data_IF_321765140916
#
_entry.id   IF_321765140916
#
_cell.length_a   1.000
_cell.length_b   1.000
_cell.length_c   1.000
_cell.angle_alpha   90.00
_cell.angle_beta   90.00
_cell.angle_gamma   90.00
#
_symmetry.space_group_name_H-M   'P 1'
#
loop_
_entity.id
_entity.type
_entity.pdbx_description
1 polymer ?
2 non-polymer ?
3 water ?
#
# COMPACT_ATOMS: atom_id res chain seq x y z
N UNK A 3 -32.68 -24.00 -1.97
CA UNK A 3 -32.43 -22.55 -2.09
C UNK A 3 -31.43 -22.11 -1.03
N UNK A 4 -30.16 -22.09 -1.41
CA UNK A 4 -29.08 -21.67 -0.52
C UNK A 4 -28.78 -20.18 -0.67
N UNK A 5 -28.07 -19.63 0.31
CA UNK A 5 -27.72 -18.21 0.29
C UNK A 5 -26.69 -17.95 -0.81
N UNK A 6 -26.95 -16.94 -1.61
CA UNK A 6 -26.07 -16.56 -2.70
C UNK A 6 -24.91 -15.67 -2.29
N UNK A 7 -24.06 -15.38 -3.25
CA UNK A 7 -22.89 -14.53 -3.17
C UNK A 7 -22.82 -13.75 -4.50
N UNK A 8 -23.46 -12.62 -4.53
CA UNK A 8 -23.56 -11.73 -5.66
C UNK A 8 -22.50 -10.62 -5.70
N UNK A 9 -21.55 -10.75 -6.63
CA UNK A 9 -20.52 -9.73 -6.83
C UNK A 9 -21.19 -8.48 -7.42
N UNK A 10 -20.94 -7.32 -6.82
CA UNK A 10 -21.53 -6.08 -7.36
C UNK A 10 -20.34 -5.15 -7.67
N UNK A 11 -20.25 -4.71 -8.91
CA UNK A 11 -19.19 -3.82 -9.36
C UNK A 11 -19.77 -2.50 -9.84
N UNK A 12 -19.54 -1.44 -9.08
CA UNK A 12 -20.00 -0.11 -9.48
C UNK A 12 -18.97 0.39 -10.50
N UNK A 13 -19.39 0.64 -11.73
CA UNK A 13 -18.50 1.10 -12.79
C UNK A 13 -19.18 2.15 -13.65
N UNK A 14 -19.57 3.24 -13.01
CA UNK A 14 -20.24 4.35 -13.68
C UNK A 14 -19.23 5.41 -14.09
N UNK A 26 -9.40 4.38 -14.53
CA UNK A 26 -10.09 3.98 -15.74
C UNK A 26 -10.17 2.45 -15.83
N UNK A 27 -11.41 1.97 -15.89
CA UNK A 27 -11.71 0.56 -16.00
C UNK A 27 -11.64 0.06 -17.43
N UNK A 28 -11.40 0.97 -18.38
CA UNK A 28 -11.33 0.59 -19.78
C UNK A 28 -9.91 0.45 -20.30
N UNK A 29 -8.92 0.68 -19.47
CA UNK A 29 -7.51 0.56 -19.87
C UNK A 29 -7.23 -0.80 -20.51
N UNK A 30 -6.62 -0.79 -21.68
CA UNK A 30 -6.28 -2.08 -22.33
C UNK A 30 -4.94 -2.55 -21.76
N UNK A 31 -4.96 -3.70 -21.13
CA UNK A 31 -3.79 -4.32 -20.52
C UNK A 31 -3.93 -5.83 -20.75
N UNK A 32 -2.92 -6.48 -21.27
CA UNK A 32 -3.00 -7.93 -21.53
C UNK A 32 -3.61 -8.17 -22.91
N UNK A 33 -4.93 -8.21 -22.97
CA UNK A 33 -5.68 -8.41 -24.19
C UNK A 33 -7.12 -7.91 -23.99
N UNK A 34 -7.51 -7.80 -22.73
CA UNK A 34 -8.84 -7.34 -22.34
C UNK A 34 -8.69 -6.07 -21.49
N UNK A 35 -9.79 -5.35 -21.26
CA UNK A 35 -9.68 -4.13 -20.45
C UNK A 35 -9.68 -4.49 -18.97
N UNK A 36 -9.42 -3.50 -18.13
CA UNK A 36 -9.39 -3.69 -16.67
C UNK A 36 -10.63 -4.41 -16.17
N UNK A 37 -11.81 -3.93 -16.55
CA UNK A 37 -13.06 -4.54 -16.14
C UNK A 37 -13.16 -6.01 -16.50
N UNK A 38 -12.83 -6.32 -17.75
CA UNK A 38 -12.90 -7.70 -18.22
C UNK A 38 -12.06 -8.61 -17.37
N UNK A 39 -10.92 -8.11 -16.89
CA UNK A 39 -10.05 -8.89 -16.00
C UNK A 39 -10.73 -9.06 -14.64
N UNK A 40 -11.56 -8.11 -14.23
CA UNK A 40 -12.25 -8.18 -12.95
C UNK A 40 -13.39 -9.20 -13.02
N UNK A 41 -14.27 -9.00 -14.01
CA UNK A 41 -15.39 -9.91 -14.22
C UNK A 41 -14.89 -11.34 -14.31
N UNK A 42 -13.82 -11.56 -15.04
CA UNK A 42 -13.22 -12.88 -15.17
C UNK A 42 -12.97 -13.58 -13.85
N UNK A 43 -12.53 -12.84 -12.84
CA UNK A 43 -12.24 -13.38 -11.51
C UNK A 43 -13.49 -13.93 -10.83
N UNK A 44 -14.57 -13.14 -10.85
CA UNK A 44 -15.82 -13.51 -10.24
C UNK A 44 -16.56 -14.60 -10.99
N UNK A 45 -16.56 -14.49 -12.32
CA UNK A 45 -17.25 -15.45 -13.16
C UNK A 45 -16.52 -16.77 -13.27
N UNK A 46 -15.27 -16.84 -12.85
CA UNK A 46 -14.58 -18.14 -12.89
C UNK A 46 -14.54 -18.73 -11.48
N UNK A 47 -14.95 -17.94 -10.49
CA UNK A 47 -14.93 -18.34 -9.10
C UNK A 47 -16.13 -19.19 -8.71
N UNK A 48 -15.82 -20.33 -8.11
CA UNK A 48 -16.83 -21.29 -7.68
C UNK A 48 -17.90 -20.68 -6.80
N UNK A 49 -17.49 -20.21 -5.62
CA UNK A 49 -18.36 -19.62 -4.63
C UNK A 49 -19.25 -18.48 -5.08
N UNK A 50 -18.89 -17.73 -6.11
CA UNK A 50 -19.69 -16.61 -6.58
C UNK A 50 -20.79 -17.08 -7.53
N UNK A 51 -22.02 -16.87 -7.12
CA UNK A 51 -23.22 -17.26 -7.79
C UNK A 51 -23.72 -16.35 -8.88
N UNK A 52 -23.34 -15.10 -8.88
CA UNK A 52 -23.81 -14.13 -9.87
C UNK A 52 -22.94 -12.88 -9.82
N UNK A 53 -22.82 -12.19 -10.94
CA UNK A 53 -22.01 -10.98 -11.03
C UNK A 53 -22.74 -9.90 -11.81
N UNK A 54 -22.93 -8.74 -11.20
CA UNK A 54 -23.61 -7.59 -11.80
C UNK A 54 -22.64 -6.42 -11.92
N UNK A 55 -22.83 -5.52 -12.89
CA UNK A 55 -21.98 -4.36 -13.09
C UNK A 55 -22.87 -3.15 -13.42
N UNK A 56 -22.89 -2.13 -12.58
CA UNK A 56 -23.72 -0.96 -12.83
C UNK A 56 -22.93 0.14 -13.54
N UNK A 57 -23.28 0.40 -14.78
CA UNK A 57 -22.65 1.42 -15.60
C UNK A 57 -23.64 2.58 -15.75
N UNK A 58 -23.17 3.74 -16.17
CA UNK A 58 -24.09 4.87 -16.33
C UNK A 58 -24.99 4.66 -17.52
N UNK A 59 -26.16 5.29 -17.47
CA UNK A 59 -27.21 5.19 -18.46
C UNK A 59 -26.69 5.07 -19.88
N UNK A 60 -25.95 6.10 -20.29
CA UNK A 60 -25.39 6.15 -21.63
C UNK A 60 -23.94 5.71 -21.69
N UNK A 61 -23.62 4.56 -21.09
CA UNK A 61 -22.23 4.09 -21.15
C UNK A 61 -22.05 3.42 -22.53
N UNK A 62 -21.15 3.97 -23.33
CA UNK A 62 -20.92 3.46 -24.66
C UNK A 62 -20.19 2.13 -24.73
N UNK A 63 -19.22 1.86 -23.88
CA UNK A 63 -18.47 0.61 -23.97
C UNK A 63 -18.90 -0.51 -23.06
N UNK A 64 -20.01 -0.36 -22.34
CA UNK A 64 -20.48 -1.44 -21.45
C UNK A 64 -21.13 -2.54 -22.28
N UNK A 65 -21.82 -2.15 -23.35
CA UNK A 65 -22.50 -3.09 -24.23
C UNK A 65 -21.61 -4.21 -24.73
N UNK A 66 -20.37 -3.95 -25.13
CA UNK A 66 -19.50 -5.00 -25.63
C UNK A 66 -18.96 -5.88 -24.51
N UNK A 67 -19.04 -5.41 -23.27
CA UNK A 67 -18.60 -6.19 -22.12
C UNK A 67 -19.63 -7.32 -21.92
N UNK A 68 -20.89 -6.95 -22.14
CA UNK A 68 -21.99 -7.88 -22.05
C UNK A 68 -21.81 -9.07 -22.99
N UNK A 69 -21.31 -8.82 -24.19
CA UNK A 69 -21.14 -9.88 -25.18
C UNK A 69 -20.05 -10.88 -24.83
N UNK A 70 -19.16 -10.59 -23.90
CA UNK A 70 -18.10 -11.53 -23.51
C UNK A 70 -18.50 -12.30 -22.25
N UNK A 71 -19.46 -11.74 -21.52
CA UNK A 71 -19.95 -12.29 -20.26
C UNK A 71 -21.47 -12.26 -20.21
N UNK A 72 -22.12 -13.16 -20.94
CA UNK A 72 -23.57 -13.23 -21.00
C UNK A 72 -24.19 -13.47 -19.64
N UNK A 73 -23.59 -14.36 -18.84
CA UNK A 73 -24.14 -14.63 -17.50
C UNK A 73 -24.08 -13.33 -16.69
N UNK A 74 -23.03 -12.52 -16.77
CA UNK A 74 -22.93 -11.26 -16.06
C UNK A 74 -24.02 -10.29 -16.49
N UNK A 75 -24.49 -9.43 -15.60
CA UNK A 75 -25.53 -8.47 -16.00
C UNK A 75 -25.03 -7.05 -15.87
N UNK A 76 -25.19 -6.28 -16.94
CA UNK A 76 -24.78 -4.90 -17.07
C UNK A 76 -26.01 -4.00 -17.00
N UNK A 77 -26.29 -3.42 -15.83
CA UNK A 77 -27.49 -2.56 -15.76
C UNK A 77 -27.09 -1.13 -15.99
N UNK A 78 -27.67 -0.48 -16.99
CA UNK A 78 -27.34 0.91 -17.31
C UNK A 78 -28.03 1.93 -16.43
N UNK A 79 -28.00 1.75 -15.11
CA UNK A 79 -28.65 2.69 -14.21
C UNK A 79 -27.78 3.11 -13.05
N UNK A 80 -26.66 3.79 -13.33
CA UNK A 80 -25.78 4.23 -12.26
C UNK A 80 -26.20 5.60 -11.72
N UNK A 81 -25.60 5.96 -10.59
CA UNK A 81 -25.87 7.25 -9.96
C UNK A 81 -24.78 8.24 -10.41
N UNK A 82 -24.66 9.34 -9.68
CA UNK A 82 -23.63 10.33 -10.02
C UNK A 82 -22.38 10.08 -9.19
N UNK A 83 -22.54 9.29 -8.13
CA UNK A 83 -21.44 8.98 -7.23
C UNK A 83 -21.38 7.49 -6.90
N UNK A 84 -20.17 7.00 -6.62
CA UNK A 84 -20.00 5.58 -6.29
C UNK A 84 -21.08 5.13 -5.31
N UNK A 85 -21.13 5.75 -4.13
CA UNK A 85 -22.12 5.40 -3.12
C UNK A 85 -23.52 5.29 -3.73
N UNK A 86 -23.93 6.32 -4.47
CA UNK A 86 -25.24 6.29 -5.10
C UNK A 86 -25.46 5.03 -5.94
N UNK A 87 -24.62 4.77 -6.94
CA UNK A 87 -24.76 3.62 -7.80
C UNK A 87 -24.75 2.31 -7.06
N UNK A 88 -23.96 2.15 -5.99
CA UNK A 88 -24.01 0.86 -5.26
C UNK A 88 -25.43 0.70 -4.71
N UNK A 89 -25.94 1.79 -4.16
CA UNK A 89 -27.30 1.89 -3.64
C UNK A 89 -28.28 1.48 -4.74
N UNK A 90 -28.21 2.07 -5.92
CA UNK A 90 -29.10 1.69 -7.01
C UNK A 90 -29.02 0.19 -7.28
N UNK A 91 -27.80 -0.33 -7.45
CA UNK A 91 -27.60 -1.74 -7.73
C UNK A 91 -28.18 -2.65 -6.67
N UNK A 92 -27.94 -2.35 -5.39
CA UNK A 92 -28.47 -3.18 -4.31
C UNK A 92 -29.98 -3.12 -4.26
N UNK A 93 -30.55 -1.97 -4.59
CA UNK A 93 -31.99 -1.78 -4.59
C UNK A 93 -32.66 -2.57 -5.70
N UNK A 94 -31.99 -2.76 -6.84
CA UNK A 94 -32.55 -3.51 -7.96
C UNK A 94 -32.32 -5.01 -7.81
N UNK A 95 -31.39 -5.42 -6.97
CA UNK A 95 -31.09 -6.84 -6.74
C UNK A 95 -32.13 -7.42 -5.77
N UNK A 96 -32.59 -6.53 -4.90
CA UNK A 96 -33.55 -6.81 -3.85
C UNK A 96 -34.95 -6.68 -4.46
N UNK A 97 -35.22 -5.54 -5.09
CA UNK A 97 -36.50 -5.23 -5.71
C UNK A 97 -36.84 -6.03 -6.94
N UNK A 98 -36.00 -6.93 -7.41
CA UNK A 98 -36.26 -7.74 -8.59
C UNK A 98 -36.28 -9.21 -8.23
N UNK A 99 -35.98 -9.51 -6.97
CA UNK A 99 -35.97 -10.86 -6.48
C UNK A 99 -34.69 -11.63 -6.68
N UNK A 100 -33.67 -11.03 -7.28
CA UNK A 100 -32.39 -11.71 -7.50
C UNK A 100 -31.63 -12.00 -6.20
N UNK A 101 -31.81 -11.10 -5.24
CA UNK A 101 -31.18 -11.25 -3.95
C UNK A 101 -32.21 -11.15 -2.84
N UNK A 102 -32.14 -12.07 -1.89
CA UNK A 102 -33.05 -12.00 -0.75
C UNK A 102 -32.32 -11.15 0.31
N UNK A 103 -33.04 -10.52 1.21
CA UNK A 103 -32.47 -9.73 2.28
C UNK A 103 -31.24 -10.35 2.92
N UNK A 104 -31.22 -11.67 3.12
CA UNK A 104 -30.10 -12.34 3.73
C UNK A 104 -28.99 -12.75 2.76
N UNK A 105 -29.11 -12.42 1.49
CA UNK A 105 -28.09 -12.79 0.51
C UNK A 105 -26.87 -11.86 0.55
N UNK A 106 -25.68 -12.43 0.40
CA UNK A 106 -24.44 -11.69 0.40
C UNK A 106 -24.15 -10.86 -0.85
N UNK A 107 -23.83 -9.59 -0.66
CA UNK A 107 -23.46 -8.71 -1.77
C UNK A 107 -21.98 -8.36 -1.64
N UNK A 108 -21.16 -8.73 -2.61
CA UNK A 108 -19.73 -8.42 -2.56
C UNK A 108 -19.48 -7.21 -3.47
N UNK A 109 -19.39 -6.02 -2.87
CA UNK A 109 -19.12 -4.84 -3.71
C UNK A 109 -17.63 -4.80 -4.03
N UNK A 110 -17.29 -4.63 -5.30
CA UNK A 110 -15.87 -4.62 -5.66
C UNK A 110 -15.56 -3.44 -6.57
N UNK A 111 -14.36 -2.89 -6.37
CA UNK A 111 -13.87 -1.76 -7.15
C UNK A 111 -13.65 -2.14 -8.61
N UNK A 112 -14.19 -1.39 -9.54
CA UNK A 112 -13.97 -1.67 -10.96
C UNK A 112 -12.49 -1.80 -11.31
N UNK A 113 -11.61 -1.02 -10.70
CA UNK A 113 -10.18 -1.03 -10.95
C UNK A 113 -9.33 -1.97 -10.15
N UNK A 114 -9.84 -2.83 -9.29
CA UNK A 114 -8.97 -3.78 -8.57
C UNK A 114 -9.03 -5.10 -9.36
N UNK A 115 -8.28 -5.13 -10.45
CA UNK A 115 -8.24 -6.26 -11.35
C UNK A 115 -7.17 -7.28 -11.01
N UNK A 116 -6.70 -7.36 -9.77
CA UNK A 116 -5.68 -8.34 -9.41
C UNK A 116 -6.05 -8.99 -8.08
N UNK A 117 -7.31 -9.40 -7.98
CA UNK A 117 -7.81 -10.01 -6.75
C UNK A 117 -7.53 -11.50 -6.74
N UNK A 118 -6.61 -11.94 -5.87
CA UNK A 118 -6.27 -13.35 -5.76
C UNK A 118 -7.51 -14.20 -5.56
N UNK A 119 -7.52 -15.43 -6.08
CA UNK A 119 -8.65 -16.33 -5.92
C UNK A 119 -8.82 -16.76 -4.48
N UNK A 120 -7.72 -17.12 -3.81
CA UNK A 120 -7.75 -17.54 -2.42
C UNK A 120 -8.17 -16.37 -1.53
N UNK A 121 -7.89 -15.14 -1.95
CA UNK A 121 -8.31 -13.96 -1.18
C UNK A 121 -9.84 -13.88 -1.19
N UNK A 122 -10.45 -13.89 -2.36
CA UNK A 122 -11.90 -13.84 -2.50
C UNK A 122 -12.52 -15.05 -1.81
N UNK A 123 -11.84 -16.19 -1.98
CA UNK A 123 -12.28 -17.43 -1.34
C UNK A 123 -12.38 -17.14 0.16
N UNK A 124 -11.27 -16.70 0.73
CA UNK A 124 -11.12 -16.36 2.14
C UNK A 124 -12.20 -15.41 2.63
N UNK A 125 -12.53 -14.38 1.87
CA UNK A 125 -13.58 -13.44 2.28
C UNK A 125 -14.90 -14.17 2.50
N UNK A 126 -15.32 -14.93 1.50
CA UNK A 126 -16.55 -15.71 1.52
C UNK A 126 -16.52 -16.77 2.60
N UNK A 127 -15.37 -17.36 2.89
CA UNK A 127 -15.24 -18.36 3.94
C UNK A 127 -15.35 -17.79 5.34
N UNK A 128 -14.88 -16.58 5.60
CA UNK A 128 -14.93 -15.98 6.93
C UNK A 128 -16.00 -14.91 7.09
N UNK A 129 -16.39 -14.24 6.02
CA UNK A 129 -17.42 -13.21 6.13
C UNK A 129 -18.75 -13.70 5.58
N UNK A 130 -18.73 -14.77 4.79
CA UNK A 130 -19.91 -15.34 4.17
C UNK A 130 -21.02 -15.71 5.15
N UNK A 131 -20.66 -16.34 6.25
CA UNK A 131 -21.56 -16.77 7.30
C UNK A 131 -21.40 -16.00 8.60
N UNK A 132 -21.13 -14.70 8.51
CA UNK A 132 -20.96 -13.81 9.64
C UNK A 132 -21.91 -12.65 9.39
N UNK A 133 -22.95 -12.51 10.18
CA UNK A 133 -23.97 -11.49 9.98
C UNK A 133 -23.42 -10.10 9.73
N UNK A 134 -22.44 -9.68 10.52
CA UNK A 134 -21.79 -8.39 10.47
C UNK A 134 -21.18 -8.05 9.11
N UNK A 135 -20.69 -9.07 8.43
CA UNK A 135 -20.10 -8.86 7.11
C UNK A 135 -18.59 -8.95 7.27
N UNK A 136 -17.89 -8.38 6.30
CA UNK A 136 -16.44 -8.40 6.35
C UNK A 136 -15.87 -7.70 5.14
N UNK A 137 -14.59 -7.36 5.24
CA UNK A 137 -13.91 -6.67 4.15
C UNK A 137 -12.47 -7.17 4.06
N UNK A 138 -11.96 -7.19 2.83
CA UNK A 138 -10.55 -7.61 2.68
C UNK A 138 -9.69 -6.38 3.04
N UNK A 139 -8.69 -6.60 3.89
CA UNK A 139 -7.84 -5.47 4.28
C UNK A 139 -6.47 -5.94 4.74
N UNK A 140 -5.49 -5.06 4.62
CA UNK A 140 -4.11 -5.36 5.03
C UNK A 140 -3.68 -4.34 6.07
N UNK A 141 -2.95 -4.78 7.07
CA UNK A 141 -2.49 -3.93 8.13
C UNK A 141 -1.56 -2.83 7.63
N UNK A 142 -1.70 -1.62 8.17
CA UNK A 142 -0.82 -0.53 7.77
C UNK A 142 0.61 -0.84 8.20
N UNK A 143 1.51 -1.00 7.23
CA UNK A 143 2.89 -1.33 7.57
C UNK A 143 3.64 -0.06 7.98
N UNK A 144 3.70 0.86 7.06
CA UNK A 144 4.29 2.14 7.04
C UNK A 144 3.82 3.25 7.97
N UNK A 145 4.78 3.99 8.52
CA UNK A 145 4.51 5.14 9.39
C UNK A 145 3.58 6.06 8.60
N UNK A 146 2.56 6.58 9.26
CA UNK A 146 1.62 7.48 8.58
C UNK A 146 1.94 8.94 8.93
N UNK A 147 1.85 9.83 7.95
CA UNK A 147 2.15 11.22 8.21
C UNK A 147 1.04 12.15 7.72
N UNK A 148 0.72 13.14 8.54
CA UNK A 148 -0.28 14.14 8.18
C UNK A 148 0.41 15.28 7.43
N UNK A 149 0.10 15.42 6.15
CA UNK A 149 0.69 16.48 5.34
C UNK A 149 -0.06 17.78 5.67
N UNK A 150 0.51 18.90 5.30
CA UNK A 150 -0.10 20.21 5.53
C UNK A 150 -0.07 21.00 4.22
N UNK A 151 1.06 21.07 3.54
CA UNK A 151 1.06 21.81 2.26
C UNK A 151 2.33 21.48 1.49
N UNK A 152 2.75 20.23 1.62
CA UNK A 152 3.96 19.70 0.99
C UNK A 152 4.91 19.26 2.11
N UNK A 153 4.50 19.55 3.36
CA UNK A 153 5.27 19.23 4.52
C UNK A 153 4.50 18.43 5.59
N UNK A 154 5.29 17.75 6.41
CA UNK A 154 4.79 16.94 7.50
C UNK A 154 4.38 17.79 8.69
N UNK A 155 3.06 17.89 8.88
CA UNK A 155 2.49 18.62 10.00
C UNK A 155 2.24 17.69 11.19
N UNK A 156 2.28 16.37 10.97
CA UNK A 156 2.12 15.46 12.11
C UNK A 156 2.20 13.99 11.74
N UNK A 157 2.67 13.17 12.65
CA UNK A 157 2.76 11.73 12.45
C UNK A 157 1.55 11.13 13.20
N UNK A 158 0.78 10.29 12.53
CA UNK A 158 -0.39 9.68 13.17
C UNK A 158 -0.08 8.23 13.55
N UNK A 159 -0.50 7.86 14.76
CA UNK A 159 -0.26 6.50 15.24
C UNK A 159 -0.91 5.46 14.34
N UNK A 160 -0.14 4.54 13.79
CA UNK A 160 -0.67 3.49 12.92
C UNK A 160 -1.07 2.25 13.71
N UNK A 161 -0.89 2.31 15.02
CA UNK A 161 -1.21 1.21 15.90
C UNK A 161 -2.63 0.71 15.65
N UNK A 162 -2.72 -0.57 15.29
CA UNK A 162 -3.96 -1.24 15.03
C UNK A 162 -4.76 -0.68 13.87
N UNK A 163 -4.11 -0.18 12.83
CA UNK A 163 -4.83 0.37 11.68
C UNK A 163 -4.65 -0.56 10.48
N UNK A 164 -5.68 -0.63 9.65
CA UNK A 164 -5.73 -1.47 8.48
C UNK A 164 -6.15 -0.67 7.25
N UNK A 165 -5.68 -1.10 6.10
CA UNK A 165 -6.09 -0.43 4.85
C UNK A 165 -7.21 -1.28 4.23
N UNK A 166 -8.39 -0.69 4.11
CA UNK A 166 -9.52 -1.37 3.53
C UNK A 166 -9.32 -1.66 2.04
N UNK A 167 -9.77 -2.83 1.59
CA UNK A 167 -9.71 -3.21 0.19
C UNK A 167 -11.13 -3.63 -0.21
N UNK A 168 -11.32 -4.08 -1.43
CA UNK A 168 -12.61 -4.59 -1.86
C UNK A 168 -12.28 -6.03 -2.27
N UNK A 169 -13.24 -6.90 -2.33
CA UNK A 169 -14.62 -6.57 -2.06
C UNK A 169 -15.00 -6.45 -0.60
N UNK A 170 -16.17 -5.80 -0.44
CA UNK A 170 -16.80 -5.59 0.86
C UNK A 170 -18.11 -6.42 0.83
N UNK A 171 -18.14 -7.47 1.63
CA UNK A 171 -19.25 -8.41 1.69
C UNK A 171 -20.20 -8.21 2.84
N UNK A 172 -21.47 -7.92 2.53
CA UNK A 172 -22.53 -7.67 3.47
C UNK A 172 -23.88 -8.22 3.00
N UNK A 173 -24.78 -8.56 3.92
CA UNK A 173 -26.10 -9.03 3.49
C UNK A 173 -26.73 -7.89 2.70
N UNK A 174 -27.52 -8.23 1.68
CA UNK A 174 -28.17 -7.20 0.87
C UNK A 174 -29.02 -6.25 1.68
N UNK A 175 -29.88 -6.79 2.55
CA UNK A 175 -30.77 -5.99 3.38
C UNK A 175 -29.98 -5.02 4.25
N UNK A 176 -29.07 -5.58 5.05
CA UNK A 176 -28.22 -4.77 5.94
C UNK A 176 -27.65 -3.61 5.15
N UNK A 177 -26.97 -3.96 4.05
CA UNK A 177 -26.40 -3.02 3.11
C UNK A 177 -27.43 -1.98 2.70
N UNK A 178 -28.61 -2.42 2.28
CA UNK A 178 -29.67 -1.51 1.86
C UNK A 178 -30.07 -0.57 2.99
N UNK A 179 -30.20 -1.09 4.22
CA UNK A 179 -30.53 -0.16 5.31
C UNK A 179 -29.39 0.86 5.38
N UNK A 180 -28.18 0.37 5.62
CA UNK A 180 -26.96 1.12 5.73
C UNK A 180 -26.83 2.31 4.79
N UNK A 181 -26.86 2.08 3.49
CA UNK A 181 -26.73 3.14 2.51
C UNK A 181 -27.82 4.20 2.51
N UNK A 182 -29.01 3.90 3.00
CA UNK A 182 -30.11 4.86 3.03
C UNK A 182 -29.97 5.93 4.11
N UNK A 183 -29.20 5.65 5.14
CA UNK A 183 -28.98 6.55 6.25
C UNK A 183 -28.52 7.94 5.82
N UNK A 184 -27.22 8.12 5.64
CA UNK A 184 -26.60 9.37 5.26
C UNK A 184 -26.31 10.22 6.50
N UNK A 189 -18.04 7.40 5.77
CA UNK A 189 -18.99 7.50 4.63
C UNK A 189 -18.22 7.57 3.32
N UNK A 190 -17.19 6.73 3.24
CA UNK A 190 -16.38 6.68 2.03
C UNK A 190 -16.56 5.28 1.46
N UNK A 191 -16.59 4.23 2.29
CA UNK A 191 -16.78 2.88 1.71
C UNK A 191 -18.04 2.23 2.21
N UNK A 192 -18.35 1.00 1.76
CA UNK A 192 -19.56 0.32 2.23
C UNK A 192 -19.44 0.07 3.73
N UNK A 193 -18.32 -0.50 4.15
CA UNK A 193 -18.09 -0.79 5.55
C UNK A 193 -18.45 0.35 6.48
N UNK A 194 -17.99 1.57 6.23
CA UNK A 194 -18.29 2.73 7.05
C UNK A 194 -19.79 2.92 7.26
N UNK A 195 -20.58 2.62 6.23
CA UNK A 195 -22.03 2.73 6.29
C UNK A 195 -22.63 1.72 7.26
N UNK A 196 -22.11 0.50 7.30
CA UNK A 196 -22.57 -0.55 8.19
C UNK A 196 -22.12 -0.30 9.62
N UNK A 197 -20.96 0.35 9.75
CA UNK A 197 -20.33 0.72 11.01
C UNK A 197 -21.16 1.75 11.75
N UNK A 198 -21.82 2.60 10.95
CA UNK A 198 -22.70 3.63 11.47
C UNK A 198 -24.05 3.06 11.89
N UNK A 199 -24.28 1.75 11.74
CA UNK A 199 -25.50 1.10 12.17
C UNK A 199 -25.29 0.47 13.55
N UNK A 200 -24.04 0.31 13.95
CA UNK A 200 -23.69 -0.30 15.23
C UNK A 200 -23.12 -1.69 14.95
N UNK A 201 -22.98 -1.98 13.66
CA UNK A 201 -22.43 -3.28 13.25
C UNK A 201 -20.93 -3.15 12.99
N UNK A 202 -20.14 -4.09 13.45
CA UNK A 202 -18.71 -4.15 13.30
C UNK A 202 -18.28 -5.26 12.35
N UNK A 203 -18.15 -4.95 11.07
CA UNK A 203 -17.76 -5.94 10.07
C UNK A 203 -16.38 -6.45 10.35
N UNK A 204 -16.06 -7.70 10.07
CA UNK A 204 -14.73 -8.23 10.36
C UNK A 204 -13.66 -7.67 9.40
N UNK A 205 -12.40 -7.97 9.74
CA UNK A 205 -11.27 -7.58 8.89
C UNK A 205 -10.63 -8.90 8.42
N UNK A 206 -10.74 -9.14 7.11
CA UNK A 206 -10.16 -10.36 6.55
C UNK A 206 -8.89 -10.00 5.81
N UNK A 207 -7.84 -10.79 6.07
CA UNK A 207 -6.57 -10.51 5.39
C UNK A 207 -6.80 -10.33 3.90
N UNK A 208 -6.48 -9.15 3.36
CA UNK A 208 -6.64 -8.91 1.93
C UNK A 208 -5.41 -9.44 1.20
N UNK A 209 -4.86 -8.64 0.27
CA UNK A 209 -3.66 -9.06 -0.46
C UNK A 209 -2.89 -7.84 -0.96
N UNK A 210 -1.56 -7.98 -1.03
CA UNK A 210 -0.71 -6.89 -1.50
C UNK A 210 -0.95 -6.64 -2.99
N UNK A 211 -1.17 -7.74 -3.71
CA UNK A 211 -1.44 -7.71 -5.13
C UNK A 211 -2.83 -7.17 -5.45
N UNK A 212 -3.71 -7.12 -4.46
CA UNK A 212 -5.07 -6.60 -4.63
C UNK A 212 -5.02 -5.08 -4.50
N UNK A 213 -4.36 -4.44 -5.46
CA UNK A 213 -4.16 -3.01 -5.49
C UNK A 213 -5.10 -2.36 -6.51
N UNK A 214 -5.45 -1.12 -6.22
CA UNK A 214 -6.38 -0.39 -7.09
C UNK A 214 -5.60 0.44 -8.09
N UNK A 215 -5.89 0.26 -9.37
CA UNK A 215 -5.21 1.01 -10.42
C UNK A 215 -5.76 2.44 -10.45
N UNK A 216 -5.01 3.35 -9.85
CA UNK A 216 -5.38 4.75 -9.77
C UNK A 216 -4.40 5.63 -10.53
N UNK A 217 -3.10 5.37 -10.37
CA UNK A 217 -2.12 6.19 -11.08
C UNK A 217 -1.35 5.36 -12.09
N UNK A 218 -0.71 6.04 -13.04
CA UNK A 218 0.08 5.43 -14.10
C UNK A 218 1.15 4.49 -13.57
N UNK A 219 1.65 4.82 -12.38
CA UNK A 219 2.66 4.01 -11.72
C UNK A 219 2.09 2.68 -11.28
N UNK A 220 0.77 2.57 -11.09
CA UNK A 220 0.11 1.33 -10.68
C UNK A 220 -0.05 0.37 -11.87
N UNK A 221 -0.36 0.93 -13.04
CA UNK A 221 -0.52 0.10 -14.24
C UNK A 221 0.70 -0.78 -14.44
N UNK A 222 1.89 -0.21 -14.28
CA UNK A 222 3.15 -0.94 -14.42
C UNK A 222 3.06 -2.22 -13.59
N UNK A 223 2.81 -2.07 -12.29
CA UNK A 223 2.69 -3.22 -11.42
C UNK A 223 1.54 -4.14 -11.83
N UNK A 224 0.39 -3.57 -12.21
CA UNK A 224 -0.75 -4.41 -12.59
C UNK A 224 -0.47 -5.27 -13.82
N UNK A 225 -0.05 -4.65 -14.91
CA UNK A 225 0.28 -5.35 -16.15
C UNK A 225 1.23 -6.50 -15.84
N UNK A 226 2.25 -6.17 -15.05
CA UNK A 226 3.26 -7.08 -14.57
C UNK A 226 2.68 -8.19 -13.72
N UNK A 227 1.52 -7.96 -13.12
CA UNK A 227 0.83 -8.94 -12.30
C UNK A 227 -0.01 -9.87 -13.16
N UNK A 228 -0.55 -9.32 -14.25
CA UNK A 228 -1.36 -10.14 -15.16
C UNK A 228 -0.48 -10.76 -16.24
N UNK A 229 0.48 -11.58 -15.83
CA UNK A 229 1.44 -12.28 -16.65
C UNK A 229 1.82 -13.63 -15.99
N UNK B 4 29.55 19.82 -3.45
CA UNK B 4 30.51 19.68 -2.35
C UNK B 4 29.83 19.02 -1.16
N UNK B 5 28.54 19.33 -0.96
CA UNK B 5 27.81 18.68 0.15
C UNK B 5 27.53 17.26 -0.36
N UNK B 6 27.79 16.27 0.46
CA UNK B 6 27.60 14.88 0.06
C UNK B 6 26.22 14.33 0.36
N UNK B 7 25.89 13.21 -0.27
CA UNK B 7 24.67 12.45 -0.09
C UNK B 7 25.04 11.02 0.29
N UNK B 8 25.09 10.74 1.57
CA UNK B 8 25.42 9.45 2.15
C UNK B 8 24.25 8.52 2.44
N UNK B 9 24.19 7.40 1.74
CA UNK B 9 23.17 6.38 1.93
C UNK B 9 23.48 5.61 3.21
N UNK B 10 22.55 5.59 4.15
CA UNK B 10 22.77 4.84 5.39
C UNK B 10 21.67 3.76 5.50
N UNK B 11 22.10 2.50 5.49
CA UNK B 11 21.21 1.35 5.54
C UNK B 11 21.39 0.53 6.81
N UNK B 12 20.47 0.68 7.75
CA UNK B 12 20.51 -0.07 8.99
C UNK B 12 20.03 -1.49 8.71
N UNK B 13 20.89 -2.47 8.97
CA UNK B 13 20.56 -3.87 8.71
C UNK B 13 21.03 -4.77 9.82
N UNK B 25 13.85 -9.61 9.46
CA UNK B 25 15.01 -10.36 8.99
C UNK B 25 14.84 -11.04 7.65
N UNK B 26 14.69 -10.23 6.58
CA UNK B 26 14.55 -10.78 5.24
C UNK B 26 15.54 -10.16 4.27
N UNK B 27 16.57 -9.47 4.79
CA UNK B 27 17.56 -8.83 3.96
C UNK B 27 18.48 -9.82 3.26
N UNK B 28 18.49 -11.07 3.71
CA UNK B 28 19.33 -12.10 3.11
C UNK B 28 18.58 -12.98 2.12
N UNK B 29 17.26 -12.86 2.01
CA UNK B 29 16.48 -13.66 1.08
C UNK B 29 17.15 -13.72 -0.29
N UNK B 30 17.18 -14.92 -0.88
CA UNK B 30 17.76 -15.05 -2.22
C UNK B 30 16.66 -14.74 -3.24
N UNK B 31 16.92 -13.79 -4.11
CA UNK B 31 15.97 -13.40 -5.16
C UNK B 31 16.79 -12.98 -6.39
N UNK B 32 16.40 -13.40 -7.58
CA UNK B 32 17.19 -13.03 -8.78
C UNK B 32 18.49 -13.85 -8.78
N UNK B 33 19.57 -13.28 -8.27
CA UNK B 33 20.85 -13.95 -8.17
C UNK B 33 21.61 -13.48 -6.93
N UNK B 34 21.13 -12.35 -6.40
CA UNK B 34 21.72 -11.73 -5.22
C UNK B 34 20.69 -11.62 -4.11
N UNK B 35 21.15 -11.40 -2.88
CA UNK B 35 20.24 -11.27 -1.75
C UNK B 35 19.57 -9.90 -1.79
N UNK B 36 18.56 -9.71 -0.96
CA UNK B 36 17.81 -8.46 -0.90
C UNK B 36 18.73 -7.26 -0.72
N UNK B 37 19.67 -7.34 0.21
CA UNK B 37 20.60 -6.27 0.47
C UNK B 37 21.46 -5.88 -0.73
N UNK B 38 21.96 -6.91 -1.41
CA UNK B 38 22.79 -6.71 -2.60
C UNK B 38 22.02 -5.90 -3.65
N UNK B 39 20.72 -6.18 -3.79
CA UNK B 39 19.88 -5.44 -4.73
C UNK B 39 19.70 -4.00 -4.26
N UNK B 40 19.73 -3.78 -2.94
CA UNK B 40 19.57 -2.44 -2.38
C UNK B 40 20.86 -1.64 -2.59
N UNK B 41 21.97 -2.22 -2.15
CA UNK B 41 23.27 -1.55 -2.34
C UNK B 41 23.43 -1.18 -3.80
N UNK B 42 23.19 -2.09 -4.72
CA UNK B 42 23.28 -1.84 -6.14
C UNK B 42 22.66 -0.54 -6.59
N UNK B 43 21.48 -0.21 -6.09
CA UNK B 43 20.78 1.02 -6.45
C UNK B 43 21.56 2.27 -6.07
N UNK B 44 22.08 2.31 -4.85
CA UNK B 44 22.83 3.44 -4.35
C UNK B 44 24.19 3.58 -4.99
N UNK B 45 24.93 2.48 -5.09
CA UNK B 45 26.26 2.47 -5.67
C UNK B 45 26.27 2.71 -7.16
N UNK B 46 25.15 2.54 -7.83
CA UNK B 46 25.06 2.75 -9.28
C UNK B 46 24.45 4.13 -9.55
N UNK B 47 23.99 4.80 -8.50
CA UNK B 47 23.36 6.10 -8.59
C UNK B 47 24.33 7.27 -8.52
N UNK B 48 24.33 8.04 -9.59
CA UNK B 48 25.16 9.21 -9.76
C UNK B 48 25.19 10.13 -8.56
N UNK B 49 24.03 10.64 -8.14
CA UNK B 49 23.88 11.55 -7.04
C UNK B 49 24.39 11.08 -5.69
N UNK B 50 24.37 9.77 -5.44
CA UNK B 50 24.85 9.24 -4.16
C UNK B 50 26.37 9.13 -4.14
N UNK B 51 26.99 9.80 -3.18
CA UNK B 51 28.41 9.86 -3.02
C UNK B 51 29.05 8.76 -2.20
N UNK B 52 28.30 8.07 -1.37
CA UNK B 52 28.83 7.01 -0.51
C UNK B 52 27.67 6.26 0.13
N UNK B 53 27.85 4.97 0.37
CA UNK B 53 26.86 4.08 0.96
C UNK B 53 27.46 3.28 2.10
N UNK B 54 26.84 3.28 3.26
CA UNK B 54 27.27 2.58 4.46
C UNK B 54 26.17 1.66 4.96
N UNK B 55 26.53 0.47 5.46
CA UNK B 55 25.60 -0.49 5.98
C UNK B 55 25.96 -0.92 7.41
N UNK B 56 25.15 -0.58 8.39
CA UNK B 56 25.45 -1.00 9.77
C UNK B 56 24.81 -2.36 10.03
N UNK B 57 25.63 -3.33 10.37
CA UNK B 57 25.22 -4.69 10.68
C UNK B 57 25.55 -4.96 12.16
N UNK B 58 25.07 -6.07 12.70
CA UNK B 58 25.36 -6.39 14.10
C UNK B 58 26.79 -6.87 14.23
N UNK B 59 27.38 -6.64 15.38
CA UNK B 59 28.75 -7.02 15.70
C UNK B 59 29.13 -8.34 15.08
N UNK B 60 28.41 -9.40 15.46
CA UNK B 60 28.74 -10.70 14.89
C UNK B 60 27.78 -11.12 13.79
N UNK B 61 27.73 -10.30 12.71
CA UNK B 61 26.85 -10.64 11.58
C UNK B 61 27.70 -11.47 10.61
N UNK B 62 27.42 -12.76 10.60
CA UNK B 62 28.11 -13.75 9.80
C UNK B 62 28.13 -13.53 8.31
N UNK B 63 27.06 -13.08 7.67
CA UNK B 63 27.04 -12.92 6.22
C UNK B 63 27.47 -11.57 5.70
N UNK B 64 27.41 -10.52 6.51
CA UNK B 64 27.80 -9.18 6.06
C UNK B 64 29.15 -9.20 5.36
N UNK B 65 30.12 -9.94 5.89
CA UNK B 65 31.45 -10.06 5.34
C UNK B 65 31.47 -10.31 3.84
N UNK B 66 30.62 -11.19 3.33
CA UNK B 66 30.56 -11.51 1.92
C UNK B 66 29.97 -10.39 1.07
N UNK B 67 29.18 -9.52 1.70
CA UNK B 67 28.57 -8.39 1.00
C UNK B 67 29.68 -7.38 0.69
N UNK B 68 30.64 -7.30 1.62
CA UNK B 68 31.76 -6.40 1.48
C UNK B 68 32.63 -6.71 0.28
N UNK B 69 32.71 -7.99 -0.11
CA UNK B 69 33.57 -8.36 -1.22
C UNK B 69 32.96 -8.11 -2.59
N UNK B 70 31.70 -7.73 -2.65
CA UNK B 70 31.03 -7.44 -3.93
C UNK B 70 30.95 -5.93 -4.10
N UNK B 71 30.98 -5.25 -2.96
CA UNK B 71 30.89 -3.79 -2.89
C UNK B 71 32.00 -3.23 -2.00
N UNK B 72 33.21 -3.11 -2.55
CA UNK B 72 34.35 -2.59 -1.82
C UNK B 72 34.17 -1.14 -1.41
N UNK B 73 33.59 -0.33 -2.29
CA UNK B 73 33.32 1.08 -2.05
C UNK B 73 32.29 1.25 -0.92
N UNK B 74 31.43 0.26 -0.68
CA UNK B 74 30.46 0.33 0.41
C UNK B 74 31.14 -0.02 1.72
N UNK B 75 30.73 0.58 2.83
CA UNK B 75 31.37 0.25 4.10
C UNK B 75 30.40 -0.44 5.04
N UNK B 76 30.79 -1.63 5.47
CA UNK B 76 30.04 -2.48 6.35
C UNK B 76 30.58 -2.41 7.76
N UNK B 77 30.02 -1.52 8.59
CA UNK B 77 30.49 -1.39 9.96
C UNK B 77 29.75 -2.37 10.85
N UNK B 78 30.48 -3.20 11.59
CA UNK B 78 29.85 -4.19 12.47
C UNK B 78 29.49 -3.61 13.82
N UNK B 79 28.90 -2.42 13.87
CA UNK B 79 28.54 -1.84 15.16
C UNK B 79 27.09 -1.41 15.24
N UNK B 80 26.18 -2.37 15.15
CA UNK B 80 24.76 -2.06 15.24
C UNK B 80 24.30 -2.06 16.69
N UNK B 81 23.08 -1.60 16.90
CA UNK B 81 22.48 -1.56 18.24
C UNK B 81 21.44 -2.69 18.32
N UNK B 82 20.63 -2.69 19.36
CA UNK B 82 19.61 -3.72 19.52
C UNK B 82 18.33 -3.36 18.78
N UNK B 83 18.19 -2.09 18.40
CA UNK B 83 17.00 -1.62 17.70
C UNK B 83 17.32 -0.76 16.48
N UNK B 84 16.42 -0.74 15.50
CA UNK B 84 16.67 0.08 14.31
C UNK B 84 17.11 1.47 14.76
N UNK B 85 16.27 2.15 15.53
CA UNK B 85 16.57 3.49 16.02
C UNK B 85 18.01 3.59 16.50
N UNK B 86 18.41 2.75 17.44
CA UNK B 86 19.77 2.77 17.93
C UNK B 86 20.81 2.65 16.83
N UNK B 87 20.80 1.60 16.02
CA UNK B 87 21.78 1.45 14.95
C UNK B 87 21.82 2.65 14.02
N UNK B 88 20.70 3.30 13.69
CA UNK B 88 20.80 4.49 12.83
C UNK B 88 21.63 5.53 13.59
N UNK B 89 21.33 5.70 14.87
CA UNK B 89 22.08 6.60 15.75
C UNK B 89 23.57 6.27 15.62
N UNK B 90 23.97 5.07 16.02
CA UNK B 90 25.35 4.65 15.90
C UNK B 90 25.96 5.03 14.55
N UNK B 91 25.32 4.65 13.45
CA UNK B 91 25.79 4.93 12.12
C UNK B 91 26.07 6.41 11.87
N UNK B 92 25.10 7.25 12.22
CA UNK B 92 25.26 8.69 12.03
C UNK B 92 26.37 9.25 12.90
N UNK B 93 26.49 8.74 14.12
CA UNK B 93 27.52 9.20 15.05
C UNK B 93 28.91 8.70 14.68
N UNK B 94 29.05 7.80 13.73
CA UNK B 94 30.38 7.32 13.33
C UNK B 94 30.74 7.96 11.99
N UNK B 95 29.75 8.54 11.33
CA UNK B 95 29.93 9.19 10.04
C UNK B 95 30.41 10.63 10.28
N UNK B 96 29.90 11.17 11.37
CA UNK B 96 30.16 12.52 11.86
C UNK B 96 31.50 12.50 12.59
N UNK B 97 31.61 11.60 13.55
CA UNK B 97 32.78 11.40 14.39
C UNK B 97 33.99 10.83 13.69
N UNK B 98 33.98 10.67 12.38
CA UNK B 98 35.09 10.13 11.63
C UNK B 98 35.55 11.11 10.56
N UNK B 99 34.71 12.10 10.29
CA UNK B 99 35.01 13.11 9.29
C UNK B 99 34.40 12.83 7.93
N UNK B 100 33.78 11.68 7.79
CA UNK B 100 33.14 11.26 6.56
C UNK B 100 31.96 12.14 6.14
N UNK B 101 31.27 12.60 7.17
CA UNK B 101 30.11 13.46 7.00
C UNK B 101 30.24 14.73 7.82
N UNK B 102 30.03 15.87 7.17
CA UNK B 102 30.06 17.14 7.93
C UNK B 102 28.65 17.34 8.47
N UNK B 103 28.47 18.09 9.55
CA UNK B 103 27.14 18.36 10.08
C UNK B 103 26.14 18.70 8.99
N UNK B 104 26.52 19.44 7.96
CA UNK B 104 25.61 19.81 6.89
C UNK B 104 25.49 18.82 5.76
N UNK B 105 26.09 17.64 5.85
CA UNK B 105 25.94 16.66 4.76
C UNK B 105 24.64 15.86 4.88
N UNK B 106 24.00 15.52 3.77
CA UNK B 106 22.79 14.76 3.75
C UNK B 106 22.93 13.27 4.03
N UNK B 107 22.15 12.74 4.97
CA UNK B 107 22.15 11.30 5.25
C UNK B 107 20.81 10.71 4.76
N UNK B 108 20.87 9.73 3.86
CA UNK B 108 19.65 9.10 3.35
C UNK B 108 19.52 7.74 4.06
N UNK B 109 18.67 7.68 5.08
CA UNK B 109 18.50 6.38 5.75
C UNK B 109 17.53 5.55 4.93
N UNK B 110 17.90 4.31 4.59
CA UNK B 110 16.99 3.48 3.77
C UNK B 110 16.78 2.13 4.43
N UNK B 111 15.61 1.56 4.21
CA UNK B 111 15.25 0.25 4.76
C UNK B 111 16.05 -0.86 4.06
N UNK B 112 16.59 -1.82 4.82
CA UNK B 112 17.32 -2.92 4.19
C UNK B 112 16.46 -3.70 3.21
N UNK B 113 15.17 -3.90 3.49
CA UNK B 113 14.26 -4.64 2.67
C UNK B 113 13.54 -3.92 1.55
N UNK B 114 13.69 -2.63 1.32
CA UNK B 114 13.00 -1.99 0.19
C UNK B 114 13.98 -2.04 -1.00
N UNK B 115 14.05 -3.19 -1.63
CA UNK B 115 14.96 -3.42 -2.75
C UNK B 115 14.34 -3.21 -4.10
N UNK B 116 13.47 -2.23 -4.28
CA UNK B 116 12.86 -1.96 -5.58
C UNK B 116 12.67 -0.46 -5.74
N UNK B 117 13.59 0.30 -5.16
CA UNK B 117 13.54 1.76 -5.19
C UNK B 117 13.88 2.30 -6.56
N UNK B 118 12.92 2.86 -7.27
CA UNK B 118 13.16 3.41 -8.58
C UNK B 118 14.32 4.40 -8.57
N UNK B 119 15.02 4.56 -9.69
CA UNK B 119 16.13 5.50 -9.76
C UNK B 119 15.63 6.93 -9.77
N UNK B 120 14.59 7.21 -10.53
CA UNK B 120 13.99 8.53 -10.62
C UNK B 120 13.30 8.93 -9.32
N UNK B 121 12.98 7.97 -8.45
CA UNK B 121 12.40 8.27 -7.14
C UNK B 121 13.54 8.78 -6.26
N UNK B 122 14.63 8.03 -6.20
CA UNK B 122 15.81 8.43 -5.43
C UNK B 122 16.30 9.79 -5.96
N UNK B 123 16.34 9.87 -7.29
CA UNK B 123 16.76 11.10 -7.96
C UNK B 123 15.95 12.25 -7.31
N UNK B 124 14.64 12.15 -7.51
CA UNK B 124 13.65 13.07 -7.01
C UNK B 124 13.81 13.47 -5.55
N UNK B 125 14.12 12.52 -4.68
CA UNK B 125 14.31 12.83 -3.27
C UNK B 125 15.46 13.83 -3.12
N UNK B 126 16.60 13.47 -3.71
CA UNK B 126 17.80 14.29 -3.67
C UNK B 126 17.57 15.64 -4.34
N UNK B 127 16.82 15.66 -5.42
CA UNK B 127 16.52 16.92 -6.12
C UNK B 127 15.63 17.85 -5.35
N UNK B 128 14.66 17.40 -4.55
CA UNK B 128 13.80 18.31 -3.80
C UNK B 128 14.15 18.39 -2.31
N UNK B 129 14.74 17.32 -1.77
CA UNK B 129 15.11 17.32 -0.37
C UNK B 129 16.58 17.62 -0.14
N UNK B 130 17.42 17.37 -1.13
CA UNK B 130 18.85 17.58 -1.05
C UNK B 130 19.24 18.97 -0.60
N UNK B 131 18.62 20.02 -1.15
CA UNK B 131 18.90 21.40 -0.80
C UNK B 131 17.77 22.07 -0.02
N UNK B 132 17.16 21.36 0.90
CA UNK B 132 16.08 21.91 1.73
C UNK B 132 16.50 21.57 3.16
N UNK B 133 16.76 22.56 3.99
CA UNK B 133 17.25 22.30 5.34
C UNK B 133 16.45 21.28 6.10
N UNK B 134 15.15 21.42 6.12
CA UNK B 134 14.19 20.59 6.81
C UNK B 134 14.26 19.11 6.51
N UNK B 135 14.71 18.76 5.31
CA UNK B 135 14.83 17.36 4.96
C UNK B 135 13.61 16.96 4.13
N UNK B 136 13.49 15.67 3.86
CA UNK B 136 12.36 15.20 3.07
C UNK B 136 12.33 13.67 3.12
N UNK B 137 11.16 13.14 2.85
CA UNK B 137 10.95 11.71 2.88
C UNK B 137 10.14 11.28 1.68
N UNK B 138 10.44 10.07 1.18
CA UNK B 138 9.63 9.59 0.04
C UNK B 138 8.31 9.06 0.65
N UNK B 139 7.20 9.43 0.03
CA UNK B 139 5.91 8.97 0.55
C UNK B 139 4.81 9.02 -0.49
N UNK B 140 3.82 8.15 -0.30
CA UNK B 140 2.68 8.09 -1.22
C UNK B 140 1.41 8.36 -0.43
N UNK B 141 0.51 9.12 -1.01
CA UNK B 141 -0.75 9.48 -0.38
C UNK B 141 -1.58 8.26 -0.02
N UNK B 142 -2.24 8.28 1.14
CA UNK B 142 -3.08 7.12 1.48
C UNK B 142 -4.26 7.08 0.52
N UNK B 143 -4.38 5.99 -0.23
CA UNK B 143 -5.47 5.88 -1.20
C UNK B 143 -6.75 5.38 -0.51
N UNK B 144 -6.65 4.20 0.04
CA UNK B 144 -7.62 3.42 0.72
C UNK B 144 -8.20 3.92 2.03
N UNK B 145 -9.47 3.55 2.26
CA UNK B 145 -10.15 3.91 3.50
C UNK B 145 -9.36 3.27 4.64
N UNK B 146 -9.21 3.98 5.75
CA UNK B 146 -8.45 3.41 6.88
C UNK B 146 -9.37 2.91 7.98
N UNK B 147 -9.07 1.76 8.57
CA UNK B 147 -9.93 1.21 9.60
C UNK B 147 -9.19 0.82 10.87
N UNK B 148 -9.75 1.22 12.02
CA UNK B 148 -9.13 0.84 13.30
C UNK B 148 -9.68 -0.51 13.75
N UNK B 149 -8.85 -1.54 13.73
CA UNK B 149 -9.30 -2.86 14.16
C UNK B 149 -9.37 -2.89 15.69
N UNK B 150 -10.08 -3.87 16.25
CA UNK B 150 -10.19 -3.99 17.69
C UNK B 150 -9.83 -5.41 18.12
N UNK B 151 -10.41 -6.42 17.48
CA UNK B 151 -10.04 -7.80 17.86
C UNK B 151 -10.45 -8.73 16.73
N UNK B 152 -10.33 -8.19 15.52
CA UNK B 152 -10.67 -8.88 14.29
C UNK B 152 -11.80 -8.08 13.60
N UNK B 153 -12.38 -7.15 14.37
CA UNK B 153 -13.47 -6.34 13.86
C UNK B 153 -13.17 -4.85 13.82
N UNK B 154 -13.87 -4.17 12.91
CA UNK B 154 -13.73 -2.74 12.73
C UNK B 154 -14.36 -2.00 13.91
N UNK B 155 -13.51 -1.30 14.67
CA UNK B 155 -13.96 -0.50 15.80
C UNK B 155 -14.15 0.94 15.38
N UNK B 156 -13.58 1.30 14.22
CA UNK B 156 -13.79 2.64 13.69
C UNK B 156 -13.05 2.90 12.38
N UNK B 157 -13.54 3.88 11.66
CA UNK B 157 -12.95 4.35 10.42
C UNK B 157 -12.20 5.66 10.74
N UNK B 158 -10.94 5.75 10.32
CA UNK B 158 -10.17 6.97 10.59
C UNK B 158 -10.07 7.80 9.31
N UNK B 159 -10.22 9.11 9.43
CA UNK B 159 -10.16 9.98 8.26
C UNK B 159 -8.78 9.98 7.62
N UNK B 160 -8.69 9.60 6.35
CA UNK B 160 -7.44 9.56 5.62
C UNK B 160 -7.10 10.91 5.00
N UNK B 161 -7.99 11.87 5.21
CA UNK B 161 -7.82 13.22 4.68
C UNK B 161 -6.39 13.71 4.88
N UNK B 162 -5.72 13.99 3.77
CA UNK B 162 -4.36 14.49 3.74
C UNK B 162 -3.33 13.65 4.46
N UNK B 163 -3.45 12.34 4.42
CA UNK B 163 -2.51 11.43 5.07
C UNK B 163 -1.64 10.76 3.99
N UNK B 164 -0.38 10.53 4.36
CA UNK B 164 0.61 9.92 3.49
C UNK B 164 1.31 8.75 4.16
N UNK B 165 1.66 7.74 3.37
CA UNK B 165 2.39 6.60 3.90
C UNK B 165 3.89 6.89 3.71
N UNK B 166 4.66 6.91 4.78
CA UNK B 166 6.08 7.19 4.68
C UNK B 166 6.88 6.00 4.15
N UNK B 167 7.82 6.28 3.27
CA UNK B 167 8.72 5.28 2.70
C UNK B 167 10.16 5.68 3.01
N UNK B 168 11.12 4.88 2.59
CA UNK B 168 12.52 5.29 2.74
C UNK B 168 13.00 5.48 1.30
N UNK B 169 14.09 6.18 1.10
CA UNK B 169 14.87 6.74 2.18
C UNK B 169 14.35 8.04 2.74
N UNK B 170 14.85 8.32 3.95
CA UNK B 170 14.54 9.56 4.66
C UNK B 170 15.86 10.37 4.69
N UNK B 171 15.88 11.49 3.97
CA UNK B 171 17.01 12.36 3.81
C UNK B 171 17.05 13.58 4.71
N UNK B 172 18.05 13.66 5.59
CA UNK B 172 18.24 14.75 6.52
C UNK B 172 19.72 15.12 6.68
N UNK B 173 20.02 16.33 7.12
CA UNK B 173 21.41 16.73 7.37
C UNK B 173 21.93 15.90 8.56
N UNK B 174 23.14 15.38 8.44
CA UNK B 174 23.75 14.58 9.48
C UNK B 174 23.70 15.18 10.86
N UNK B 175 23.98 16.46 11.01
CA UNK B 175 23.96 17.13 12.32
C UNK B 175 22.53 17.17 12.85
N UNK B 176 21.61 17.63 12.01
CA UNK B 176 20.19 17.71 12.39
C UNK B 176 19.73 16.34 12.89
N UNK B 177 19.99 15.32 12.08
CA UNK B 177 19.65 13.95 12.36
C UNK B 177 20.25 13.44 13.66
N UNK B 178 21.47 13.86 13.95
CA UNK B 178 22.17 13.45 15.16
C UNK B 178 21.55 14.11 16.38
N UNK B 179 21.07 15.33 16.19
CA UNK B 179 20.41 16.04 17.31
C UNK B 179 19.10 15.29 17.55
N UNK B 180 18.32 15.14 16.50
CA UNK B 180 17.05 14.46 16.47
C UNK B 180 17.01 13.16 17.26
N UNK B 181 17.82 12.17 16.89
CA UNK B 181 17.83 10.88 17.55
C UNK B 181 18.46 10.86 18.93
N UNK B 182 19.07 11.93 19.40
CA UNK B 182 19.70 11.99 20.71
C UNK B 182 18.80 12.07 21.91
N UNK B 183 17.52 11.76 21.80
CA UNK B 183 16.55 11.79 22.88
C UNK B 183 15.93 13.19 22.99
N UNK B 189 8.09 7.91 17.39
CA UNK B 189 9.44 7.33 17.57
C UNK B 189 9.53 6.04 16.78
N UNK B 190 9.07 6.14 15.53
CA UNK B 190 9.08 4.99 14.62
C UNK B 190 10.01 5.29 13.47
N UNK B 191 9.95 6.49 12.87
CA UNK B 191 10.89 6.71 11.75
C UNK B 191 11.83 7.86 12.00
N UNK B 192 12.74 8.12 11.04
CA UNK B 192 13.69 9.23 11.23
C UNK B 192 12.92 10.55 11.20
N UNK B 193 11.99 10.68 10.27
CA UNK B 193 11.20 11.91 10.19
C UNK B 193 10.50 12.25 11.47
N UNK B 194 9.95 11.28 12.20
CA UNK B 194 9.23 11.56 13.43
C UNK B 194 10.15 12.23 14.45
N UNK B 195 11.41 11.81 14.45
CA UNK B 195 12.41 12.38 15.34
C UNK B 195 12.64 13.85 15.01
N UNK B 196 12.74 14.16 13.72
CA UNK B 196 12.97 15.52 13.25
C UNK B 196 11.78 16.44 13.43
N UNK B 197 10.56 15.88 13.41
CA UNK B 197 9.33 16.66 13.58
C UNK B 197 9.19 17.11 15.04
N UNK B 198 9.80 16.34 15.93
CA UNK B 198 9.83 16.60 17.35
C UNK B 198 10.73 17.81 17.66
N UNK B 199 11.60 18.19 16.75
CA UNK B 199 12.49 19.32 16.94
C UNK B 199 11.76 20.62 16.60
N UNK B 200 10.78 20.52 15.73
CA UNK B 200 10.00 21.68 15.28
C UNK B 200 10.25 21.82 13.78
N UNK B 201 10.94 20.83 13.23
CA UNK B 201 11.26 20.84 11.81
C UNK B 201 10.32 19.94 11.03
N UNK B 202 9.64 20.48 10.04
CA UNK B 202 8.71 19.80 9.19
C UNK B 202 9.38 19.35 7.89
N UNK B 203 9.80 18.10 7.81
CA UNK B 203 10.46 17.59 6.60
C UNK B 203 9.49 17.60 5.44
N UNK B 204 9.93 17.66 4.20
CA UNK B 204 9.02 17.65 3.07
C UNK B 204 8.44 16.24 2.83
N UNK B 205 7.41 16.18 1.99
CA UNK B 205 6.81 14.90 1.59
C UNK B 205 7.04 14.81 0.06
N UNK B 206 7.91 13.86 -0.31
CA UNK B 206 8.22 13.73 -1.73
C UNK B 206 7.53 12.49 -2.27
N UNK B 207 6.92 12.65 -3.44
CA UNK B 207 6.23 11.51 -4.04
C UNK B 207 7.16 10.30 -4.00
N UNK B 208 6.74 9.23 -3.33
CA UNK B 208 7.57 8.01 -3.26
C UNK B 208 7.29 7.17 -4.52
N UNK B 209 6.99 5.89 -4.31
CA UNK B 209 6.67 5.02 -5.45
C UNK B 209 5.93 3.77 -5.01
N UNK B 210 5.02 3.30 -5.85
CA UNK B 210 4.22 2.11 -5.57
C UNK B 210 5.10 0.87 -5.49
N UNK B 211 6.10 0.80 -6.37
CA UNK B 211 7.03 -0.29 -6.43
C UNK B 211 8.06 -0.26 -5.31
N UNK B 212 8.15 0.84 -4.58
CA UNK B 212 9.10 0.99 -3.48
C UNK B 212 8.42 0.53 -2.19
N UNK B 213 8.18 -0.78 -2.16
CA UNK B 213 7.50 -1.46 -1.08
C UNK B 213 8.48 -2.22 -0.20
N UNK B 214 8.12 -2.40 1.04
CA UNK B 214 9.00 -3.12 1.98
C UNK B 214 8.66 -4.60 1.99
N UNK B 215 9.66 -5.46 1.87
CA UNK B 215 9.45 -6.90 1.87
C UNK B 215 9.28 -7.41 3.30
N UNK B 216 8.05 -7.40 3.78
CA UNK B 216 7.73 -7.87 5.11
C UNK B 216 7.14 -9.28 5.06
N UNK B 217 6.06 -9.45 4.31
CA UNK B 217 5.44 -10.76 4.21
C UNK B 217 5.86 -11.56 2.98
N UNK B 218 5.59 -12.86 3.03
CA UNK B 218 5.88 -13.78 1.94
C UNK B 218 5.16 -13.32 0.68
N UNK B 219 3.96 -12.79 0.88
CA UNK B 219 3.14 -12.25 -0.18
C UNK B 219 3.84 -11.10 -0.90
N UNK B 220 4.72 -10.37 -0.22
CA UNK B 220 5.48 -9.26 -0.78
C UNK B 220 6.65 -9.73 -1.66
N UNK B 221 7.21 -10.89 -1.27
CA UNK B 221 8.32 -11.45 -2.05
C UNK B 221 7.86 -11.63 -3.49
N UNK B 222 6.69 -12.25 -3.69
CA UNK B 222 6.15 -12.45 -5.02
C UNK B 222 6.21 -11.18 -5.84
N UNK B 223 5.56 -10.10 -5.39
CA UNK B 223 5.61 -8.86 -6.16
C UNK B 223 7.05 -8.37 -6.33
N UNK B 224 7.92 -8.48 -5.32
CA UNK B 224 9.30 -8.00 -5.48
C UNK B 224 10.07 -8.75 -6.55
N UNK B 225 10.07 -10.09 -6.45
CA UNK B 225 10.75 -10.94 -7.43
C UNK B 225 10.28 -10.59 -8.83
N UNK B 226 8.97 -10.40 -8.97
CA UNK B 226 8.34 -10.04 -10.22
C UNK B 226 8.79 -8.65 -10.69
N UNK B 227 9.12 -7.78 -9.73
CA UNK B 227 9.57 -6.43 -10.02
C UNK B 227 11.04 -6.43 -10.47
N UNK B 228 11.85 -7.13 -9.70
CA UNK B 228 13.28 -7.20 -10.03
C UNK B 228 13.47 -7.83 -11.41
N UNK B 229 13.17 -9.12 -11.50
CA UNK B 229 13.29 -9.86 -12.75
C UNK B 229 12.24 -9.43 -13.76
X LIG C 1 36.48 1.23 7.46
X LIG C 1 35.66 0.06 7.92
X LIG C 1 35.73 2.49 7.78
X LIG C 1 37.79 1.20 8.21
X LIG C 1 36.72 1.13 5.99
#
# INVERSE_FOLDING_TARGET
>A
MSLKRKNIALIPAAGIGVRFGADKPKQYVEIGSKTVLEHVLGIFERHEAVDLTVVVVSPEDTFADKVQTAFPQVRVWKNGGQTRAETVRNGVAKLLETGLAAETDNILVHDAARCCLPSEALARLIEQAGNAAEGGILAVPVADTLKRAESGQISATVDRSGLWQAQTPQLFQAGLLHRALAAENLGGITDEASAVEKLGVRPLLIQGDARNLKLTQPQDAYIVRLLLDAVEGGSHHHHHH
>B
MSLKRKNIALIPAAGIGVRFGADKPKQYVEIGSKTVLEHVLGIFERHEAVDLTVVVVSPEDTFADKVQTAFPQVRVWKNGGQTRAETVRNGVAKLLETGLAAETDNILVHDAARCCLPSEALARLIEQAGNAAEGGILAVPVADTLKRAESGQISATVDRSGLWQAQTPQLFQAGLLHRALAAENLGGITDEASAVEKLGVRPLLIQGDARNLKLTQPQDAYIVRLLLDAVEGGSHHHHHH
>C hetero
1 SO4 S O1 O2 O3 O4
#
